data_IF_979220207452
#
_entry.id   IF_979220207452
#
_cell.length_a   1.000
_cell.length_b   1.000
_cell.length_c   1.000
_cell.angle_alpha   90.00
_cell.angle_beta   90.00
_cell.angle_gamma   90.00
#
_symmetry.space_group_name_H-M   'P 1'
#
loop_
_entity.id
_entity.type
_entity.pdbx_description
1 polymer ?
#
# COMPACT_ATOMS: atom_id res chain seq x y z
N UNK A 1 7.51 -14.60 -18.53
CA UNK A 1 6.72 -14.27 -16.57
C UNK A 1 6.29 -15.53 -16.16
N UNK A 2 6.69 -15.68 -15.03
CA UNK A 2 6.50 -16.99 -14.18
C UNK A 2 4.78 -16.38 -13.52
N UNK A 3 3.99 -17.22 -14.10
CA UNK A 3 2.89 -17.45 -13.59
C UNK A 3 2.63 -17.85 -12.21
N UNK A 4 3.21 -17.67 -10.79
CA UNK A 4 3.14 -17.98 -9.46
C UNK A 4 1.58 -18.14 -9.27
N UNK A 5 1.22 -19.55 -8.84
CA UNK A 5 -0.11 -19.04 -8.09
C UNK A 5 -0.03 -18.83 -7.37
N UNK A 6 -0.17 -17.44 -6.94
CA UNK A 6 -0.15 -16.52 -5.55
C UNK A 6 -1.43 -17.11 -4.55
N UNK A 7 -1.30 -16.85 -3.51
CA UNK A 7 -2.48 -16.93 -2.62
C UNK A 7 -2.85 -15.98 -1.89
N UNK A 8 -3.75 -15.48 -1.49
CA UNK A 8 -3.72 -14.29 -0.04
C UNK A 8 -3.50 -15.12 1.39
N UNK A 9 -2.09 -14.38 2.10
CA UNK A 9 -1.32 -14.32 3.11
C UNK A 9 -1.98 -13.55 4.56
N UNK A 10 -2.44 -14.18 5.65
CA UNK A 10 -2.22 -13.27 6.41
C UNK A 10 -1.35 -12.62 6.99
N UNK A 11 -0.88 -11.48 6.80
CA UNK A 11 0.10 -10.67 7.72
C UNK A 11 -0.23 -9.74 8.71
N UNK A 12 -1.41 -9.17 8.86
CA UNK A 12 -2.25 -8.72 10.16
C UNK A 12 -2.95 -9.70 10.73
N UNK A 13 -2.90 -10.01 12.01
CA UNK A 13 -4.09 -10.68 12.71
C UNK A 13 -4.71 -9.96 13.96
N UNK A 14 -5.47 -10.33 14.10
CA UNK A 14 -6.71 -8.75 14.95
C UNK A 14 -6.90 -10.41 15.93
N UNK A 15 -6.52 -10.30 17.08
CA UNK A 15 -6.71 -11.06 18.01
C UNK A 15 -7.65 -10.05 19.33
N UNK A 16 -8.87 -11.19 19.68
CA UNK A 16 -9.81 -10.93 20.36
C UNK A 16 -9.73 -11.46 21.70
N UNK A 17 -9.29 -10.98 23.08
CA UNK A 17 -9.29 -11.25 24.00
C UNK A 17 -9.78 -9.98 25.04
N UNK A 18 -11.00 -11.14 25.86
CA UNK A 18 -11.66 -10.50 27.51
C UNK A 18 -11.49 -8.70 27.23
N UNK A 19 -12.37 -8.35 25.67
CA UNK A 19 -12.62 -6.69 25.68
C UNK A 19 -11.49 -6.08 25.17
N UNK A 20 -10.14 -6.55 24.80
CA UNK A 20 -9.03 -6.03 24.41
C UNK A 20 -9.06 -6.47 23.07
N UNK A 21 -8.65 -6.00 22.17
CA UNK A 21 -8.31 -6.24 20.61
C UNK A 21 -6.56 -6.04 20.73
N UNK A 22 -5.51 -6.82 20.07
CA UNK A 22 -4.43 -6.76 19.82
C UNK A 22 -4.08 -7.11 18.09
N UNK A 23 -3.28 -5.81 17.60
CA UNK A 23 -2.65 -6.67 16.57
C UNK A 23 -1.65 -7.01 16.55
N UNK A 24 -1.77 -8.28 15.90
CA UNK A 24 -0.02 -9.01 15.84
C UNK A 24 0.23 -8.95 14.08
N UNK A 25 1.74 -8.59 13.56
CA UNK A 25 1.93 -8.73 12.41
C UNK A 25 2.75 -10.37 12.33
N UNK A 26 2.48 -11.25 11.46
CA UNK A 26 3.25 -11.96 10.57
C UNK A 26 4.67 -11.87 9.77
N UNK A 27 5.45 -11.32 11.32
CA UNK A 27 7.08 -10.96 10.49
C UNK A 27 7.91 -12.22 9.54
N UNK A 28 7.54 -13.22 9.62
CA UNK A 28 7.72 -14.57 9.39
C UNK A 28 7.62 -14.73 7.79
N UNK A 29 6.19 -14.55 7.92
CA UNK A 29 5.50 -14.59 6.32
C UNK A 29 5.37 -13.03 5.10
N UNK A 30 5.41 -12.38 5.93
CA UNK A 30 5.85 -10.42 5.73
C UNK A 30 7.46 -10.89 5.07
N UNK A 31 8.11 -10.81 5.65
CA UNK A 31 9.92 -11.33 5.20
C UNK A 31 9.97 -12.49 4.40
N UNK A 32 9.43 -13.75 4.35
CA UNK A 32 9.18 -14.37 3.12
C UNK A 32 9.04 -14.10 2.11
N UNK A 33 7.55 -13.35 2.02
CA UNK A 33 7.20 -12.17 0.49
C UNK A 33 8.11 -11.53 0.01
N UNK A 34 8.43 -10.43 1.01
CA UNK A 34 9.79 -9.02 0.65
C UNK A 34 10.69 -9.51 0.59
N UNK A 35 11.46 -10.11 0.94
CA UNK A 35 12.91 -10.41 0.91
C UNK A 35 13.45 -11.15 0.12
N UNK A 36 12.86 -12.14 -0.45
CA UNK A 36 13.07 -12.73 -1.43
C UNK A 36 14.11 -11.95 -3.18
N UNK A 37 15.23 -12.27 -3.40
CA UNK A 37 16.30 -11.64 -3.88
C UNK A 37 16.16 -11.20 -5.07
N UNK A 38 15.04 -11.69 -5.62
CA UNK A 38 14.38 -10.92 -7.09
C UNK A 38 13.82 -9.69 -6.91
N UNK A 39 12.86 -9.23 -5.66
CA UNK A 39 12.27 -8.46 -5.73
C UNK A 39 12.53 -7.29 -4.76
N UNK A 40 13.43 -7.81 -3.20
CA UNK A 40 13.67 -7.21 -1.71
C UNK A 40 14.28 -5.65 -3.01
N UNK A 41 15.03 -5.75 -3.57
CA UNK A 41 15.65 -4.12 -3.64
C UNK A 41 15.23 -3.33 -4.70
N UNK A 42 13.79 -4.01 -5.20
CA UNK A 42 12.93 -3.80 -6.37
C UNK A 42 11.74 -2.53 -5.67
N UNK A 43 11.80 -1.49 -6.40
CA UNK A 43 10.62 -0.53 -5.70
C UNK A 43 9.31 -0.64 -5.32
N UNK A 44 8.20 -0.45 -4.78
CA UNK A 44 7.42 -0.96 -4.37
C UNK A 44 6.35 -0.13 -4.66
N UNK A 45 5.16 -0.91 -5.12
CA UNK A 45 3.83 -0.02 -5.11
C UNK A 45 2.81 -0.84 -4.26
N UNK A 46 2.28 -0.29 -3.67
CA UNK A 46 1.26 -0.79 -3.24
C UNK A 46 -0.41 -0.62 -3.18
N UNK A 47 -1.03 -1.39 -3.75
CA UNK A 47 -2.64 -0.94 -3.96
C UNK A 47 -3.31 -1.34 -3.09
N UNK A 48 -4.07 -1.16 -1.94
CA UNK A 48 -4.71 -1.08 -0.87
C UNK A 48 -6.74 -1.02 -1.19
N UNK A 49 -7.13 -2.31 -0.48
CA UNK A 49 -8.81 -1.63 -0.78
C UNK A 49 -9.12 -1.78 0.63
N UNK A 50 -9.63 -0.69 1.14
CA UNK A 50 -10.58 -0.36 2.36
C UNK A 50 -11.64 -0.14 2.25
N UNK A 51 -12.32 -0.19 3.27
CA UNK A 51 -14.12 0.07 3.28
C UNK A 51 -14.75 -0.80 4.19
N UNK A 52 -16.27 -0.28 4.47
CA UNK A 52 -16.76 -0.99 5.14
C UNK A 52 -16.87 -3.01 4.68
N UNK A 53 -17.37 -3.51 5.97
CA UNK A 53 -17.87 -5.15 5.86
C UNK A 53 -19.18 -4.95 4.65
N UNK A 54 -18.45 -6.47 3.70
CA UNK A 54 -19.62 -6.99 2.87
C UNK A 54 -19.66 -6.19 1.68
N UNK A 55 -18.75 -5.16 1.52
CA UNK A 55 -18.85 -3.83 0.22
C UNK A 55 -18.42 -4.76 -1.19
N UNK A 56 -17.82 -5.94 -0.96
CA UNK A 56 -17.03 -6.54 -1.96
C UNK A 56 -15.82 -5.75 -2.55
N UNK A 57 -14.78 -6.19 -1.48
CA UNK A 57 -13.87 -5.69 -1.46
C UNK A 57 -13.06 -6.70 -2.39
N UNK A 58 -12.78 -8.19 -1.93
CA UNK A 58 -12.11 -9.35 -2.20
C UNK A 58 -12.52 -9.21 -3.79
N UNK A 59 -14.05 -9.47 -4.04
CA UNK A 59 -14.81 -9.43 -5.32
C UNK A 59 -14.18 -8.29 -6.30
N UNK A 60 -13.45 -7.42 -5.70
CA UNK A 60 -12.70 -6.29 -6.42
C UNK A 60 -11.48 -6.28 -6.78
N UNK A 61 -10.82 -6.94 -6.08
CA UNK A 61 -9.04 -7.70 -5.66
C UNK A 61 -9.12 -8.29 -6.76
N UNK A 62 -10.26 -9.49 -6.74
CA UNK A 62 -9.67 -10.53 -7.95
C UNK A 62 -10.13 -9.92 -9.39
N UNK A 63 -10.59 -9.60 -9.31
CA UNK A 63 -10.65 -8.36 -10.77
C UNK A 63 -9.10 -7.64 -11.15
N UNK A 64 -8.54 -7.03 -10.11
CA UNK A 64 -7.30 -6.57 -10.24
C UNK A 64 -6.79 -7.85 -10.09
N UNK A 65 -6.75 -8.57 -9.67
CA UNK A 65 -5.73 -10.08 -9.96
C UNK A 65 -6.23 -10.26 -11.70
N UNK A 66 -6.78 -10.52 -12.13
CA UNK A 66 -7.17 -10.80 -13.29
C UNK A 66 -6.73 -10.24 -14.49
N UNK A 67 -6.78 -8.83 -14.28
CA UNK A 67 -6.16 -7.46 -14.83
C UNK A 67 -4.59 -7.81 -14.70
N UNK A 68 -4.17 -7.91 -13.62
CA UNK A 68 -2.44 -7.76 -13.60
C UNK A 68 -1.77 -9.00 -14.24
N UNK A 69 -2.56 -10.46 -14.25
CA UNK A 69 -2.07 -12.00 -15.02
C UNK A 69 -2.12 -11.73 -16.39
N UNK A 70 -3.48 -10.98 -16.63
CA UNK A 70 -3.83 -10.57 -18.55
C UNK A 70 -2.29 -10.67 -19.22
N UNK A 71 -2.26 -11.06 -20.16
CA UNK A 71 -1.28 -10.79 -20.92
C UNK A 71 -1.49 -9.48 -22.04
N UNK A 72 -2.68 -9.40 -22.16
CA UNK A 72 -3.24 -8.23 -22.80
C UNK A 72 -4.41 -7.62 -21.89
N UNK A 73 -4.05 -6.56 -22.36
CA UNK A 73 -4.70 -5.49 -21.50
C UNK A 73 -5.98 -4.70 -21.94
N UNK A 74 -6.34 -4.84 -23.30
CA UNK A 74 -7.40 -5.12 -23.87
C UNK A 74 -8.62 -6.02 -23.47
N UNK A 75 -8.42 -7.28 -23.43
CA UNK A 75 -8.76 -8.55 -23.09
C UNK A 75 -8.58 -9.11 -21.84
N UNK A 76 -8.33 -8.34 -20.89
CA UNK A 76 -8.45 -8.44 -19.53
C UNK A 76 -9.42 -9.60 -18.51
N UNK A 77 -10.69 -9.00 -18.60
CA UNK A 77 -11.92 -9.66 -18.66
C UNK A 77 -11.75 -11.32 -18.90
N UNK A 78 -11.53 -11.29 -19.53
CA UNK A 78 -11.02 -12.91 -20.60
C UNK A 78 -12.33 -13.54 -20.53
N UNK A 79 -12.58 -15.11 -20.35
CA UNK A 79 -13.22 -16.03 -19.93
C UNK A 79 -14.25 -15.24 -18.86
N UNK A 80 -16.16 -14.93 -19.65
CA UNK A 80 -17.30 -14.38 -19.30
C UNK A 80 -17.82 -16.19 -18.56
N UNK A 81 -17.06 -17.24 -18.70
CA UNK A 81 -18.09 -17.91 -18.15
C UNK A 81 -17.20 -19.31 -16.89
N UNK A 82 -15.63 -18.67 -17.00
CA UNK A 82 -15.12 -18.57 -15.83
C UNK A 82 -15.35 -18.01 -14.58
N UNK A 83 -15.68 -19.04 -13.03
CA UNK A 83 -15.30 -18.34 -12.27
C UNK A 83 -14.27 -17.30 -11.84
N UNK A 84 -14.28 -16.50 -10.77
CA UNK A 84 -13.40 -15.47 -10.45
C UNK A 84 -12.56 -16.10 -9.47
N UNK A 85 -11.34 -15.97 -9.38
CA UNK A 85 -10.40 -16.80 -8.13
C UNK A 85 -8.68 -16.00 -8.02
N UNK A 86 -9.06 -16.10 -6.88
CA UNK A 86 -7.83 -15.40 -5.87
C UNK A 86 -8.12 -15.11 -4.47
N UNK A 87 -8.34 -13.85 -3.68
CA UNK A 87 -8.33 -13.60 -2.49
C UNK A 87 -10.07 -14.33 -1.97
N UNK A 88 -9.83 -15.16 -0.90
CA UNK A 88 -11.14 -15.82 -0.38
C UNK A 88 -11.88 -15.01 -0.21
N UNK A 89 -13.52 -15.06 -1.21
CA UNK A 89 -14.52 -14.33 -0.79
C UNK A 89 -15.89 -15.41 -0.59
N UNK A 90 -16.94 -14.82 -0.15
CA UNK A 90 -18.32 -15.39 -0.44
C UNK A 90 -19.51 -14.22 0.23
N UNK A 91 -20.69 -14.62 -0.29
CA UNK A 91 -21.20 -13.99 0.27
C UNK A 91 -22.66 -14.58 1.27
N UNK A 92 -22.90 -13.95 2.58
CA UNK A 92 -23.50 -14.31 3.47
C UNK A 92 -23.60 -13.19 4.89
N UNK A 93 -24.18 -13.86 6.13
CA UNK A 93 -23.95 -13.18 6.91
C UNK A 93 -23.07 -13.00 7.89
N UNK A 94 -22.24 -13.52 7.74
CA UNK A 94 -20.72 -13.41 8.40
C UNK A 94 -19.53 -12.98 8.06
N UNK A 95 -18.49 -12.97 9.00
CA UNK A 95 -17.26 -12.35 8.46
C UNK A 95 -16.39 -13.54 7.73
N UNK A 96 -15.23 -12.87 6.39
CA UNK A 96 -14.60 -13.58 5.88
C UNK A 96 -13.03 -12.93 6.38
N UNK A 97 -12.47 -12.00 6.12
CA UNK A 97 -11.58 -11.09 5.71
C UNK A 97 -11.28 -10.72 7.39
N UNK A 98 -10.19 -11.01 7.91
CA UNK A 98 -9.62 -10.34 9.38
C UNK A 98 -8.10 -10.15 9.22
N UNK A 99 -8.15 -8.76 9.89
CA UNK A 99 -7.12 -8.09 9.74
C UNK A 99 -6.27 -7.34 8.23
N UNK A 100 -5.13 -7.89 8.28
CA UNK A 100 -5.09 -7.36 6.79
C UNK A 100 -3.94 -8.62 5.95
N UNK A 101 -4.67 -8.91 5.13
CA UNK A 101 -4.16 -10.24 3.65
C UNK A 101 -2.90 -9.28 2.75
N UNK A 102 -2.19 -9.82 1.98
CA UNK A 102 -1.18 -9.52 1.41
C UNK A 102 -1.36 -10.67 -0.02
N UNK A 103 -1.67 -10.28 -1.14
CA UNK A 103 -1.46 -11.28 -1.98
C UNK A 103 0.18 -11.52 -1.84
N UNK A 104 0.24 -13.19 -2.32
CA UNK A 104 2.11 -13.50 -2.06
C UNK A 104 2.99 -13.22 -3.13
N UNK A 105 2.28 -13.14 -4.63
CA UNK A 105 3.61 -13.28 -5.50
C UNK A 105 2.83 -11.66 -6.06
N UNK A 106 3.94 -11.14 -5.94
CA UNK A 106 4.20 -9.67 -6.48
C UNK A 106 4.64 -9.72 -8.20
N UNK A 107 3.24 -8.80 -8.69
CA UNK A 107 3.16 -8.24 -10.33
C UNK A 107 4.81 -7.62 -10.40
N UNK A 108 5.23 -7.99 -11.26
CA UNK A 108 6.53 -6.91 -11.88
C UNK A 108 6.27 -6.75 -13.05
N UNK A 109 6.55 -4.91 -13.17
CA UNK A 109 6.11 -4.56 -14.09
C UNK A 109 7.47 -3.48 -14.22
N UNK A 110 7.40 -2.98 -15.62
CA UNK A 110 8.04 -1.82 -15.93
C UNK A 110 7.55 -0.60 -16.04
N UNK A 111 7.80 0.89 -15.24
CA UNK A 111 6.85 1.75 -15.70
C UNK A 111 7.11 2.23 -16.78
N UNK A 112 6.88 3.62 -17.51
CA UNK A 112 7.05 4.05 -18.50
C UNK A 112 8.64 4.96 -18.12
N UNK A 113 8.90 4.73 -17.22
CA UNK A 113 10.42 5.70 -16.67
C UNK A 113 11.32 4.80 -16.79
N UNK A 114 11.18 3.35 -17.31
CA UNK A 114 12.03 2.46 -17.87
C UNK A 114 12.40 1.41 -16.31
N UNK A 115 11.90 2.22 -15.00
CA UNK A 115 12.19 1.36 -13.63
C UNK A 115 11.04 0.39 -13.30
N UNK A 116 12.05 -0.99 -13.09
CA UNK A 116 10.96 -2.07 -12.38
C UNK A 116 10.84 -1.89 -11.26
N UNK A 117 9.46 -2.17 -11.09
CA UNK A 117 8.42 -2.29 -9.80
C UNK A 117 8.13 -3.53 -9.32
N UNK A 118 8.08 -3.60 -8.05
CA UNK A 118 7.15 -4.51 -7.57
C UNK A 118 5.52 -4.44 -6.78
N UNK A 119 4.50 -4.46 -7.58
CA UNK A 119 3.50 -4.12 -7.38
C UNK A 119 2.12 -5.80 -6.68
N UNK A 120 2.49 -4.82 -5.24
CA UNK A 120 1.39 -5.90 -4.20
C UNK A 120 -0.52 -5.61 -4.43
N UNK A 121 -1.12 -6.46 -3.90
CA UNK A 121 -2.52 -5.98 -3.27
C UNK A 121 -2.49 -6.30 -2.07
N UNK A 122 -3.36 -5.67 -1.48
CA UNK A 122 -3.58 -5.72 0.10
C UNK A 122 -5.12 -5.50 -0.23
N UNK A 123 -5.38 -6.30 0.68
CA UNK A 123 -7.31 -6.54 1.41
C UNK A 123 -6.68 -6.03 2.36
N UNK A 124 -7.90 -5.81 3.21
CA UNK A 124 -7.82 -5.20 4.49
C UNK A 124 -9.52 -5.94 5.32
N UNK A 125 -9.60 -6.11 6.32
CA UNK A 125 -10.76 -6.12 6.87
C UNK A 125 -12.10 -5.22 6.39
N UNK A 126 -12.91 -5.43 6.31
CA UNK A 126 -14.15 -4.65 6.50
C UNK A 126 -14.05 -4.05 7.56
N UNK A 127 -14.36 -2.86 7.57
CA UNK A 127 -14.90 -2.11 8.89
C UNK A 127 -16.32 -1.82 8.88
N UNK A 128 -16.29 -2.41 10.37
CA UNK A 128 -18.17 -1.77 10.98
C UNK A 128 -18.93 -2.95 10.74
N UNK A 129 -18.24 -4.26 11.18
CA UNK A 129 -19.24 -5.36 11.47
C UNK A 129 -19.73 -5.01 12.78
N UNK A 130 -20.67 -6.35 13.41
CA UNK A 130 -21.09 -6.13 14.68
C UNK A 130 -20.24 -6.59 15.81
N UNK A 131 -18.94 -6.93 15.50
CA UNK A 131 -17.96 -6.83 16.36
C UNK A 131 -16.99 -6.74 16.54
N UNK A 132 -16.78 -5.71 15.73
CA UNK A 132 -15.35 -5.02 15.39
C UNK A 132 -15.59 -3.77 16.07
N UNK A 133 -15.00 -2.94 16.52
CA UNK A 133 -14.98 -1.96 17.57
C UNK A 133 -14.49 -0.83 16.53
N UNK A 134 -15.02 0.32 16.43
CA UNK A 134 -14.58 1.59 15.71
C UNK A 134 -13.14 1.92 15.83
N UNK A 135 -12.22 1.21 16.79
CA UNK A 135 -10.59 1.86 16.85
C UNK A 135 -10.13 0.20 16.07
N UNK A 136 -10.66 -0.75 15.99
CA UNK A 136 -10.07 -1.77 15.21
C UNK A 136 -9.92 -0.95 13.17
N UNK A 137 -11.29 -0.80 13.58
CA UNK A 137 -11.51 -0.21 12.30
C UNK A 137 -10.28 0.73 11.30
N UNK A 138 -10.38 1.54 12.16
CA UNK A 138 -10.12 2.88 12.27
C UNK A 138 -8.25 2.63 12.30
N UNK A 139 -7.40 1.50 12.90
CA UNK A 139 -6.42 1.06 13.24
C UNK A 139 -6.48 0.46 11.73
N UNK A 140 -7.07 -0.69 11.28
CA UNK A 140 -6.69 -0.81 9.58
C UNK A 140 -6.77 -0.48 8.64
N UNK A 141 -7.62 0.73 8.90
CA UNK A 141 -7.42 1.71 7.67
C UNK A 141 -6.65 2.65 7.62
N UNK A 142 -6.12 3.17 9.30
CA UNK A 142 -4.79 3.73 9.20
C UNK A 142 -3.49 3.27 8.78
N UNK A 143 -2.97 1.92 9.24
CA UNK A 143 -2.30 1.15 8.53
C UNK A 143 -2.12 0.69 7.01
N UNK A 144 -3.39 0.62 6.43
CA UNK A 144 -3.05 0.26 5.04
C UNK A 144 -2.93 1.41 4.73
N UNK A 145 -3.35 2.62 4.86
CA UNK A 145 -3.44 3.84 4.68
C UNK A 145 -2.09 4.91 4.39
N UNK A 146 -1.53 4.10 5.55
CA UNK A 146 0.36 4.52 5.86
C UNK A 146 1.32 3.62 4.75
N UNK A 147 0.81 2.27 4.13
CA UNK A 147 1.78 1.48 3.97
C UNK A 147 1.41 1.62 2.34
N UNK A 148 0.05 1.84 1.97
CA UNK A 148 -0.09 1.89 0.47
C UNK A 148 0.24 3.28 -0.64
N UNK A 149 0.81 2.99 -1.68
CA UNK A 149 0.75 4.09 -2.27
C UNK A 149 -0.49 4.88 -3.45
N UNK A 150 -1.52 3.27 -3.38
CA UNK A 150 -2.92 3.98 -3.38
C UNK A 150 -3.66 3.33 -2.67
N UNK A 151 -4.34 4.01 -1.95
CA UNK A 151 -5.74 3.89 -0.88
C UNK A 151 -7.14 3.40 -1.92
N UNK A 152 -7.53 2.46 -2.03
CA UNK A 152 -8.89 2.77 -2.92
C UNK A 152 -9.21 2.62 -1.42
N UNK A 153 -10.69 3.51 -1.38
CA UNK A 153 -11.69 3.88 0.30
C UNK A 153 -13.14 3.19 -0.76
N UNK A 154 -13.27 1.80 -0.60
CA UNK A 154 -14.23 1.50 -1.17
C UNK A 154 -15.86 1.58 -0.06
N UNK A 155 -16.87 2.61 -0.57
CA UNK A 155 -17.96 3.21 -0.18
C UNK A 155 -19.03 2.58 -0.74
N UNK A 156 -20.32 2.18 0.19
CA UNK A 156 -21.65 1.71 -0.38
C UNK A 156 -22.34 2.89 -0.84
N UNK A 157 -22.90 3.27 -1.80
CA UNK A 157 -24.18 4.29 -2.09
C UNK A 157 -23.57 5.25 -2.28
N UNK A 158 -23.16 6.11 -1.39
CA UNK A 158 -22.90 7.52 -1.02
C UNK A 158 -21.70 7.63 -0.53
N UNK A 159 -20.92 9.38 -0.57
CA UNK A 159 -20.14 10.00 0.48
C UNK A 159 -20.93 10.39 1.45
N UNK A 160 -20.76 10.10 2.60
CA UNK A 160 -21.65 10.28 3.80
C UNK A 160 -20.19 11.08 5.03
N UNK A 161 -20.85 11.94 5.87
CA UNK A 161 -20.23 12.55 7.22
C UNK A 161 -18.93 11.69 7.50
N UNK A 162 -19.75 10.77 8.05
CA UNK A 162 -19.17 9.57 9.14
C UNK A 162 -17.95 9.15 7.74
N UNK A 163 -18.46 8.88 6.58
CA UNK A 163 -17.12 8.26 5.91
C UNK A 163 -15.87 9.44 6.06
N UNK A 164 -16.10 10.92 5.68
CA UNK A 164 -15.33 11.48 6.06
C UNK A 164 -14.06 11.87 7.59
N UNK A 165 -15.32 11.66 8.41
CA UNK A 165 -15.01 11.67 10.05
C UNK A 165 -13.90 10.45 9.79
N UNK A 166 -14.06 9.43 9.55
CA UNK A 166 -12.75 8.21 9.59
C UNK A 166 -11.50 8.57 9.19
N UNK A 167 -11.83 9.48 7.92
CA UNK A 167 -10.24 10.46 7.84
C UNK A 167 -9.63 11.35 8.66
N UNK A 168 -10.56 11.81 9.91
CA UNK A 168 -10.08 12.79 10.58
C UNK A 168 -8.90 12.75 11.11
N UNK A 169 -8.48 10.96 11.65
CA UNK A 169 -7.18 10.73 12.16
C UNK A 169 -5.57 11.32 11.25
N UNK A 170 -6.02 10.80 9.53
CA UNK A 170 -4.89 10.81 8.94
C UNK A 170 -4.57 12.98 8.81
N UNK A 171 -6.25 13.57 9.02
CA UNK A 171 -5.94 14.51 8.89
C UNK A 171 -5.19 15.31 10.06
N UNK A 172 -5.25 14.98 10.94
CA UNK A 172 -4.08 15.46 12.47
C UNK A 172 -2.65 14.85 12.13
N UNK A 173 -2.54 13.54 11.43
CA UNK A 173 -0.98 13.06 11.60
C UNK A 173 -0.43 14.06 10.30
N UNK A 174 -1.14 14.48 9.08
CA UNK A 174 -0.67 14.95 7.96
C UNK A 174 -0.70 16.52 7.90
N UNK A 175 -1.19 17.03 8.99
CA UNK A 175 -1.07 18.49 9.61
C UNK A 175 0.24 18.89 10.48
N UNK A 176 0.48 17.57 11.31
CA UNK A 176 1.98 17.54 12.05
C UNK A 176 2.87 17.49 11.41
N UNK A 177 3.07 16.30 10.04
CA UNK A 177 3.99 15.89 8.97
C UNK A 177 4.32 17.56 8.33
N UNK A 178 3.53 17.97 7.93
CA UNK A 178 3.72 19.18 7.13
C UNK A 178 4.19 20.19 8.04
N UNK A 179 3.73 20.48 9.55
CA UNK A 179 4.42 21.21 9.85
C UNK A 179 6.17 20.74 10.76
N UNK A 180 5.78 19.92 10.12
CA UNK A 180 7.77 19.34 10.88
C UNK A 180 8.74 19.44 9.88
N UNK A 181 8.47 20.53 8.82
CA UNK A 181 8.97 20.56 7.48
C UNK A 181 9.39 19.10 6.45
N UNK A 182 8.71 18.36 6.89
CA UNK A 182 8.97 17.22 6.09
C UNK A 182 8.55 17.29 4.44
N UNK A 183 9.01 16.95 3.40
CA UNK A 183 8.97 17.22 1.97
C UNK A 183 7.76 16.71 1.40
N UNK A 184 6.46 17.46 1.12
CA UNK A 184 5.47 17.27 0.06
C UNK A 184 4.34 16.23 1.28
N UNK A 185 3.15 15.86 0.89
CA UNK A 185 1.80 15.32 1.39
C UNK A 185 2.37 13.49 2.61
N UNK A 186 2.09 13.60 3.26
CA UNK A 186 2.32 11.96 3.76
C UNK A 186 1.78 10.94 2.83
N UNK A 187 0.69 11.23 2.32
CA UNK A 187 0.37 9.92 1.58
C UNK A 187 -0.08 10.51 -0.19
N UNK A 188 -0.06 9.58 -0.53
CA UNK A 188 -0.19 9.76 -1.86
C UNK A 188 -1.16 9.88 -2.24
N UNK A 189 -2.38 8.61 -3.03
CA UNK A 189 -3.68 8.45 -3.76
C UNK A 189 -4.68 8.04 -3.16
N UNK A 190 -5.45 8.85 -2.43
CA UNK A 190 -7.39 8.23 -2.27
C UNK A 190 -8.01 8.27 -3.18
N UNK A 191 -8.43 7.19 -3.48
CA UNK A 191 -9.75 7.00 -4.47
C UNK A 191 -10.98 6.46 -4.09
N UNK A 192 -11.77 7.23 -3.77
CA UNK A 192 -12.80 7.25 -3.02
C UNK A 192 -13.87 6.44 -4.21
N UNK A 193 -13.96 4.96 -4.26
CA UNK A 193 -14.52 4.18 -4.89
C UNK A 193 -16.36 3.88 -4.47
N UNK A 194 -17.07 4.46 -4.81
CA UNK A 194 -18.56 4.39 -4.54
C UNK A 194 -19.30 3.56 -5.32
N UNK A 195 -19.42 2.07 -4.63
CA UNK A 195 -20.34 0.80 -4.91
C UNK A 195 -21.94 1.10 -4.95
N UNK A 196 -22.64 0.70 -5.91
CA UNK A 196 -23.65 0.70 -6.13
C UNK A 196 -24.82 2.40 -6.40
N UNK A 197 -23.91 3.04 -6.80
CA UNK A 197 -24.27 4.04 -7.12
C UNK A 197 -25.87 4.30 -8.03
N UNK A 198 -26.48 4.92 -7.38
CA UNK A 198 -27.98 5.14 -7.90
C UNK A 198 -28.69 5.90 -8.89
N UNK A 199 -27.64 7.07 -8.84
CA UNK A 199 -28.04 8.68 -9.23
C UNK A 199 -27.42 9.22 -10.46
N UNK A 200 -27.06 8.19 -11.57
CA UNK A 200 -26.05 8.29 -12.85
C UNK A 200 -26.52 9.68 -13.44
N UNK A 201 -28.43 9.67 -13.13
CA UNK A 201 -28.43 11.16 -13.61
C UNK A 201 -28.16 12.44 -13.04
N UNK A 202 -27.74 12.40 -12.16
CA UNK A 202 -27.10 13.46 -11.38
C UNK A 202 -25.57 13.64 -11.76
N UNK A 203 -24.65 12.32 -11.24
CA UNK A 203 -23.55 11.95 -11.76
C UNK A 203 -23.50 10.94 -12.79
N UNK A 204 -23.03 10.81 -13.36
CA UNK A 204 -22.71 9.53 -14.22
C UNK A 204 -21.82 8.78 -13.60
N UNK A 205 -21.71 7.76 -14.23
CA UNK A 205 -20.92 6.90 -13.94
C UNK A 205 -19.39 7.07 -13.95
N UNK A 206 -18.62 6.07 -13.52
CA UNK A 206 -17.18 6.87 -14.00
C UNK A 206 -16.66 8.00 -13.21
N UNK A 207 -15.13 7.92 -13.49
CA UNK A 207 -14.09 9.30 -12.73
C UNK A 207 -14.76 10.49 -12.83
N UNK A 208 -15.34 10.80 -14.58
CA UNK A 208 -15.76 12.15 -14.30
C UNK A 208 -16.91 12.66 -13.45
N UNK A 209 -17.97 11.62 -13.31
CA UNK A 209 -19.32 11.71 -12.04
C UNK A 209 -18.47 11.76 -10.83
N UNK A 210 -17.87 10.84 -10.37
CA UNK A 210 -17.29 10.93 -9.26
C UNK A 210 -16.38 12.04 -8.83
N UNK A 211 -15.37 12.09 -9.37
CA UNK A 211 -14.44 13.98 -8.93
C UNK A 211 -15.44 15.04 -8.95
N UNK A 212 -16.78 15.04 -9.75
CA UNK A 212 -17.78 16.02 -9.39
C UNK A 212 -18.52 15.70 -8.01
N UNK A 213 -19.02 14.61 -7.87
CA UNK A 213 -19.86 14.53 -6.67
C UNK A 213 -18.72 14.32 -5.61
N UNK A 214 -17.60 14.11 -5.79
CA UNK A 214 -16.46 14.26 -4.35
C UNK A 214 -16.40 16.05 -4.51
N UNK A 215 -15.75 16.73 -5.22
CA UNK A 215 -15.97 18.22 -5.17
C UNK A 215 -17.51 18.61 -4.65
N UNK A 216 -18.01 18.64 -4.82
CA UNK A 216 -19.30 18.85 -3.96
C UNK A 216 -19.86 18.51 -2.45
N UNK A 217 -19.35 17.50 -2.37
CA UNK A 217 -19.08 16.72 -0.78
C UNK A 217 -17.90 17.17 0.23
N UNK A 218 -17.10 17.91 -0.52
CA UNK A 218 -15.78 17.93 0.10
C UNK A 218 -16.10 19.80 0.17
N UNK A 219 -16.57 20.59 -0.53
CA UNK A 219 -16.90 21.92 -0.89
C UNK A 219 -17.36 22.31 1.09
N UNK A 220 -16.03 23.14 2.03
CA UNK A 220 -16.17 23.76 2.76
C UNK A 220 -17.23 24.95 2.80
N UNK A 221 -18.80 24.86 3.81
CA UNK A 221 -19.91 25.54 3.74
C UNK A 221 -19.71 26.26 5.28
N UNK A 222 -20.18 27.67 5.63
CA UNK A 222 -19.87 28.64 6.72
C UNK A 222 -21.06 27.35 7.73
N UNK A 223 -22.05 26.52 7.05
CA UNK A 223 -22.75 26.28 8.39
C UNK A 223 -22.43 24.68 8.50
N UNK A 224 -21.59 24.25 7.98
CA UNK A 224 -20.60 23.11 8.36
C UNK A 224 -20.01 23.27 9.73
N UNK A 225 -20.12 22.20 10.85
CA UNK A 225 -19.39 22.05 11.72
C UNK A 225 -17.94 22.53 11.64
N UNK A 226 -17.27 23.20 13.28
CA UNK A 226 -15.95 23.63 12.77
C UNK A 226 -14.90 22.65 12.57
N UNK A 227 -15.23 20.67 12.82
CA UNK A 227 -14.82 19.55 13.02
C UNK A 227 -14.86 19.25 11.31
N UNK A 228 -16.25 19.68 10.56
CA UNK A 228 -15.91 19.08 9.58
C UNK A 228 -15.43 20.30 8.59
N UNK A 229 -15.40 21.37 8.39
CA UNK A 229 -14.25 22.30 7.69
C UNK A 229 -13.07 21.87 7.92
N UNK A 230 -12.42 21.46 9.03
CA UNK A 230 -11.35 21.04 9.15
C UNK A 230 -10.69 20.12 8.36
N UNK A 231 -12.18 18.65 8.43
CA UNK A 231 -11.62 17.32 8.08
C UNK A 231 -11.74 17.77 6.73
N UNK A 232 -12.22 18.78 5.78
CA UNK A 232 -12.22 18.49 4.57
C UNK A 232 -11.17 19.52 4.29
N UNK A 233 -10.81 20.76 4.66
CA UNK A 233 -9.78 21.33 4.24
C UNK A 233 -8.27 20.32 4.38
N UNK A 234 -8.31 19.02 5.43
CA UNK A 234 -6.66 18.43 5.39
C UNK A 234 -6.76 17.36 4.29
N UNK A 235 -8.07 16.51 3.93
CA UNK A 235 -8.27 15.60 3.02
C UNK A 235 -7.20 15.91 1.93
N UNK A 236 -7.42 17.24 1.29
CA UNK A 236 -6.58 17.83 -0.09
C UNK A 236 -5.35 17.98 0.81
N UNK A 237 -4.97 18.19 1.71
CA UNK A 237 -3.62 18.54 1.90
C UNK A 237 -2.34 17.92 2.32
N UNK A 238 -2.93 16.34 2.82
CA UNK A 238 -2.83 15.06 3.53
C UNK A 238 -2.06 13.77 2.67
N UNK A 239 -2.93 14.33 1.06
CA UNK A 239 -2.47 13.19 0.18
C UNK A 239 -2.22 13.68 -1.06
N UNK A 240 -1.21 13.85 -2.35
CA UNK A 240 -1.10 13.69 -3.44
C UNK A 240 -1.99 13.70 -4.26
N UNK A 241 -2.98 13.45 -4.55
CA UNK A 241 -4.12 13.11 -5.01
C UNK A 241 -5.20 12.15 -4.05
N UNK A 242 -6.53 13.23 -4.77
CA UNK A 242 -7.96 12.58 -4.06
C UNK A 242 -8.94 12.33 -5.45
N UNK A 243 -9.15 11.71 -5.50
CA UNK A 243 -10.20 11.15 -6.88
C UNK A 243 -11.68 10.31 -6.60
N UNK A 244 -12.55 10.28 -7.05
CA UNK A 244 -13.34 9.92 -6.97
C UNK A 244 -14.07 8.68 -8.41
N UNK A 245 -14.44 7.40 -8.44
CA UNK A 245 -15.06 6.93 -9.15
C UNK A 245 -16.39 6.08 -8.77
N UNK A 246 -17.56 6.16 -9.90
CA UNK A 246 -18.81 5.58 -9.26
C UNK A 246 -18.95 4.52 -10.19
N UNK A 247 -19.45 3.14 -9.45
CA UNK A 247 -19.61 2.31 -9.82
C UNK A 247 -21.21 2.03 -9.86
N UNK A 248 -21.69 1.27 -10.91
CA UNK A 248 -23.07 1.31 -10.80
C UNK A 248 -23.38 -0.24 -9.86
N UNK A 249 -24.64 -0.82 -9.83
CA UNK A 249 -24.88 -1.68 -8.92
C UNK A 249 -24.53 -3.23 -9.66
N UNK A 250 -23.72 -4.38 -9.06
CA UNK A 250 -23.28 -5.55 -10.15
C UNK A 250 -24.32 -6.49 -10.13
N UNK A 251 -25.55 -6.28 -10.19
CA UNK A 251 -27.07 -6.96 -10.60
C UNK A 251 -27.22 -7.97 -9.28
N UNK A 252 -28.59 -8.04 -9.68
CA UNK A 252 -28.81 -9.16 -8.55
C UNK A 252 -28.84 -9.93 -8.01
N UNK A 253 -28.51 -11.15 -8.75
CA UNK A 253 -27.16 -12.34 -9.30
C UNK A 253 -26.36 -12.33 -8.42
N UNK A 254 -25.40 -11.03 -8.57
CA UNK A 254 -24.28 -10.77 -7.40
C UNK A 254 -24.74 -10.66 -5.99
N UNK A 255 -25.82 -9.81 -5.84
CA UNK A 255 -25.69 -9.23 -5.04
C UNK A 255 -26.46 -10.65 -3.55
N UNK A 256 -27.30 -11.46 -4.64
CA UNK A 256 -28.10 -12.59 -3.92
C UNK A 256 -27.76 -13.95 -4.08
N UNK A 257 -27.82 -14.24 -5.09
CA UNK A 257 -27.54 -15.66 -5.38
C UNK A 257 -26.37 -16.41 -4.35
N UNK A 258 -26.86 -17.48 -3.61
CA UNK A 258 -25.83 -17.84 -2.74
C UNK A 258 -24.68 -18.72 -3.60
N UNK A 259 -25.02 -19.70 -4.73
CA UNK A 259 -24.04 -20.06 -5.84
C UNK A 259 -23.24 -19.43 -6.67
N UNK A 260 -23.71 -17.69 -6.46
CA UNK A 260 -22.56 -16.89 -8.09
C UNK A 260 -20.98 -17.17 -6.93
N UNK A 261 -20.33 -17.55 -8.27
CA UNK A 261 -19.01 -18.02 -8.47
C UNK A 261 -17.89 -16.98 -9.12
N UNK A 262 -18.71 -15.61 -9.44
CA UNK A 262 -17.72 -14.41 -10.04
C UNK A 262 -17.90 -14.27 -11.64
N UNK A 263 -18.49 -15.55 -12.37
CA UNK A 263 -18.45 -15.38 -13.74
C UNK A 263 -19.37 -13.97 -14.62
N UNK A 264 -18.88 -13.41 -15.53
CA UNK A 264 -19.26 -12.13 -15.52
C UNK A 264 -20.27 -12.48 -16.64
N UNK A 265 -20.48 -14.15 -16.97
CA UNK A 265 -22.31 -13.78 -18.05
C UNK A 265 -23.25 -13.50 -16.51
N UNK A 266 -23.33 -13.81 -15.31
CA UNK A 266 -23.60 -13.58 -14.31
C UNK A 266 -23.74 -11.74 -13.88
N UNK A 267 -23.46 -11.53 -14.32
CA UNK A 267 -22.60 -9.76 -13.62
C UNK A 267 -23.78 -8.63 -14.97
N UNK A 268 -23.98 -7.93 -14.19
CA UNK A 268 -24.69 -6.42 -14.80
C UNK A 268 -23.56 -6.07 -15.86
N UNK A 269 -23.82 -6.03 -17.35
CA UNK A 269 -23.50 -5.27 -18.34
C UNK A 269 -22.72 -3.55 -18.43
N UNK A 270 -23.66 -3.00 -17.35
CA UNK A 270 -22.91 -1.90 -17.22
C UNK A 270 -22.63 -1.42 -15.83
N UNK A 271 -21.97 -2.48 -14.71
CA UNK A 271 -21.03 -2.60 -14.49
C UNK A 271 -20.02 -3.38 -14.91
N UNK A 272 -19.90 -4.24 -15.45
CA UNK A 272 -18.91 -4.75 -16.43
C UNK A 272 -17.68 -3.72 -17.49
N UNK A 273 -18.76 -2.78 -17.99
CA UNK A 273 -18.58 -1.76 -18.93
C UNK A 273 -17.14 -0.82 -18.36
N UNK A 274 -18.14 -0.25 -16.91
CA UNK A 274 -17.61 0.90 -15.90
C UNK A 274 -16.34 0.07 -15.10
N UNK A 275 -15.95 -1.09 -15.07
CA UNK A 275 -15.44 -2.27 -14.10
C UNK A 275 -14.18 -2.12 -15.62
N UNK A 276 -14.37 -2.32 -16.70
CA UNK A 276 -13.30 -2.29 -17.91
C UNK A 276 -12.79 -0.51 -17.95
N UNK A 277 -13.04 0.53 -17.31
CA UNK A 277 -12.20 1.31 -17.38
C UNK A 277 -11.78 1.84 -16.04
N UNK A 278 -12.55 1.08 -14.89
CA UNK A 278 -12.07 1.58 -13.60
C UNK A 278 -10.68 0.77 -13.11
N UNK A 279 -10.17 -0.70 -13.30
CA UNK A 279 -9.34 -1.27 -13.31
C UNK A 279 -7.94 -0.80 -13.97
N UNK A 280 -7.78 -0.82 -15.16
CA UNK A 280 -7.04 -0.25 -15.91
C UNK A 280 -6.61 1.30 -15.11
N UNK A 281 -7.89 2.14 -14.43
CA UNK A 281 -7.58 3.74 -14.22
C UNK A 281 -6.49 3.51 -12.90
N UNK A 282 -6.67 2.10 -11.68
CA UNK A 282 -5.55 2.20 -10.54
C UNK A 282 -4.89 1.28 -11.24
N UNK A 283 -4.49 0.54 -12.39
CA UNK A 283 -3.48 -0.65 -12.55
C UNK A 283 -2.63 -0.16 -13.79
N UNK A 284 -3.08 0.35 -14.48
CA UNK A 284 -2.35 0.41 -15.93
C UNK A 284 -0.76 0.72 -15.33
N UNK A 285 0.17 0.49 -16.32
CA UNK A 285 1.71 0.94 -16.10
C UNK A 285 1.88 2.63 -15.64
N UNK A 286 1.30 3.53 -16.38
CA UNK A 286 1.02 4.76 -16.03
C UNK A 286 0.10 5.25 -14.75
N UNK A 287 -0.54 4.71 -13.95
CA UNK A 287 -1.25 5.14 -13.52
C UNK A 287 -0.56 4.57 -11.93
N UNK A 288 0.40 3.38 -11.66
CA UNK A 288 1.05 2.71 -11.22
C UNK A 288 1.95 3.81 -9.85
N UNK A 289 1.72 3.87 -9.04
CA UNK A 289 2.65 5.05 -8.37
C UNK A 289 3.54 4.22 -7.46
N UNK A 290 4.85 4.89 -7.54
CA UNK A 290 6.26 4.27 -6.24
C UNK A 290 5.38 4.46 -5.29
N UNK A 291 5.73 3.86 -4.45
CA UNK A 291 5.12 4.01 -2.64
C UNK A 291 6.97 5.17 -2.17
N UNK A 292 6.11 6.15 -1.69
CA UNK A 292 7.08 7.20 -1.25
C UNK A 292 6.86 7.03 0.52
N UNK A 293 7.75 7.86 1.13
CA UNK A 293 7.66 7.85 2.31
C UNK A 293 8.54 9.29 2.57
N UNK A 294 7.99 10.59 2.92
CA UNK A 294 8.73 12.10 3.47
C UNK A 294 9.53 12.04 1.60
N UNK A 295 9.08 11.91 0.74
CA UNK A 295 9.57 12.40 -0.87
C UNK A 295 10.16 10.87 -1.55
N UNK A 296 10.49 10.49 -0.45
CA UNK A 296 11.63 9.21 -1.10
C UNK A 296 10.86 7.60 -1.46
N UNK A 297 11.40 7.61 -2.48
CA UNK A 297 10.79 5.96 -3.00
C UNK A 297 11.48 5.24 -2.31
N UNK A 298 10.64 3.85 -1.88
CA UNK A 298 10.78 2.91 -0.64
C UNK A 298 10.63 1.55 -1.54
N UNK A 299 12.11 0.83 -1.53
CA UNK A 299 12.11 -0.86 -2.34
C UNK A 299 11.30 -1.77 -1.04
N UNK A 300 11.18 -3.12 -1.44
CA UNK A 300 10.55 -4.39 -0.47
C UNK A 300 10.83 -4.26 0.39
N UNK A 301 12.38 -4.23 0.88
CA UNK A 301 12.98 -4.31 2.34
C UNK A 301 12.30 -3.39 3.00
N UNK A 302 12.77 -1.81 2.74
CA UNK A 302 12.56 -0.65 3.09
C UNK A 302 11.17 -0.42 4.26
N UNK A 303 10.22 -1.05 2.92
CA UNK A 303 8.72 -1.34 3.14
C UNK A 303 8.34 -2.34 4.38
N UNK A 304 9.43 -3.19 4.73
CA UNK A 304 9.07 -4.36 5.70
C UNK A 304 9.44 -3.44 6.64
N UNK A 305 10.67 -2.74 6.91
CA UNK A 305 10.94 -1.70 7.94
C UNK A 305 9.71 -0.94 8.66
N UNK A 306 9.69 -0.07 8.00
CA UNK A 306 7.93 0.79 7.86
C UNK A 306 7.03 -0.04 8.28
N UNK A 307 6.89 -1.21 8.14
CA UNK A 307 5.44 -2.33 8.58
C UNK A 307 5.58 -2.65 9.52
N UNK A 308 7.00 -3.12 9.96
CA UNK A 308 6.81 -3.44 11.48
C UNK A 308 6.86 -2.05 12.55
N UNK A 309 7.68 -1.25 12.45
CA UNK A 309 7.70 -0.20 13.16
C UNK A 309 6.27 0.96 13.14
N UNK A 310 5.25 0.93 12.22
CA UNK A 310 3.99 0.95 12.64
C UNK A 310 2.81 0.05 13.09
N UNK A 311 3.15 -1.45 13.08
CA UNK A 311 2.97 -2.52 13.99
C UNK A 311 3.45 -2.15 15.54
N UNK A 312 4.00 -1.80 15.48
CA UNK A 312 4.83 -1.33 17.12
C UNK A 312 3.86 -0.51 17.96
N UNK A 313 3.71 0.54 17.33
CA UNK A 313 2.98 2.00 17.79
C UNK A 313 1.23 1.01 17.78
N UNK A 314 0.30 0.44 16.76
CA UNK A 314 -0.57 0.14 17.18
C UNK A 314 -0.91 -1.36 17.87
N UNK A 315 -0.04 -1.81 18.48
CA UNK A 315 0.02 -2.75 19.48
C UNK A 315 -0.38 -2.26 21.15
N UNK A 316 -0.44 -0.78 21.06
CA UNK A 316 -0.91 -0.43 22.73
C UNK A 316 -2.72 -0.44 22.30
N UNK A 317 -3.01 -0.22 23.97
CA UNK A 317 -4.46 -0.24 24.12
C UNK A 317 -5.54 1.02 24.03
N UNK A 318 -4.35 1.90 23.02
CA UNK A 318 -5.07 3.42 22.56
C UNK A 318 -5.17 3.50 21.08
N UNK A 319 -5.76 4.18 20.18
CA UNK A 319 -5.24 4.72 18.77
C UNK A 319 -4.18 5.51 18.83
N UNK A 320 -2.97 4.79 18.34
CA UNK A 320 -1.57 6.21 18.27
C UNK A 320 -1.47 7.38 18.29
N UNK A 321 -1.02 8.07 19.18
CA UNK A 321 -1.96 9.88 18.85
C UNK A 321 -0.63 9.85 17.58
N UNK A 322 -1.45 11.05 17.31
CA UNK A 322 -0.43 11.52 15.50
C UNK A 322 1.05 11.84 15.87
N UNK A 323 1.37 12.15 16.89
CA UNK A 323 2.83 12.36 16.97
C UNK A 323 3.75 11.17 17.21
N UNK A 324 3.09 10.24 17.77
CA UNK A 324 3.56 8.70 17.75
C UNK A 324 3.80 8.20 16.12
N UNK A 325 3.03 8.01 15.61
CA UNK A 325 2.96 8.00 13.83
C UNK A 325 4.36 8.34 13.51
N UNK A 326 4.70 10.01 13.56
CA UNK A 326 5.40 10.72 13.25
C UNK A 326 6.67 9.61 13.26
N UNK A 327 7.02 9.90 14.72
CA UNK A 327 7.96 9.59 15.51
C UNK A 327 8.54 8.23 14.32
N UNK A 328 7.97 7.40 14.67
CA UNK A 328 8.09 5.58 14.51
C UNK A 328 8.75 6.22 12.52
N UNK A 329 7.49 6.69 12.07
CA UNK A 329 8.08 6.94 10.28
C UNK A 329 9.12 7.20 10.74
N UNK A 330 10.10 8.52 11.13
CA UNK A 330 11.27 8.82 11.45
C UNK A 330 12.35 7.69 11.71
N UNK A 331 12.05 7.00 12.68
CA UNK A 331 12.32 6.09 13.14
C UNK A 331 12.92 4.73 12.44
N UNK A 332 12.10 4.19 11.58
CA UNK A 332 12.02 3.62 10.46
C UNK A 332 12.77 4.26 8.89
N UNK A 333 12.77 5.16 8.87
CA UNK A 333 13.81 6.29 7.91
C UNK A 333 15.18 5.68 8.47
N UNK A 334 15.37 6.26 9.35
CA UNK A 334 16.93 6.00 10.11
C UNK A 334 17.28 4.91 10.20
N UNK A 335 16.64 3.62 10.54
CA UNK A 335 16.97 1.98 10.43
C UNK A 335 17.43 1.82 8.99
N UNK A 336 16.38 1.90 7.78
CA UNK A 336 16.55 1.93 6.47
C UNK A 336 17.87 2.73 6.43
N UNK A 337 18.33 3.74 6.61
CA UNK A 337 19.35 4.40 6.15
C UNK A 337 20.83 3.60 6.60
N UNK A 338 20.24 3.11 8.25
CA UNK A 338 21.92 2.41 8.65
C UNK A 338 21.52 1.27 8.00
N UNK A 339 20.86 0.79 7.68
CA UNK A 339 21.17 -0.55 7.36
C UNK A 339 21.47 -0.76 5.94
N UNK A 340 21.37 0.61 5.07
CA UNK A 340 21.97 0.54 3.86
C UNK A 340 23.53 1.15 3.92
N UNK A 341 23.52 1.40 4.60
CA UNK A 341 24.75 1.74 5.47
C UNK A 341 25.94 1.04 5.60
N UNK A 342 25.27 -0.07 6.50
CA UNK A 342 25.91 -1.23 6.95
C UNK A 342 25.98 -2.58 5.83
N UNK A 343 25.32 -2.44 4.87
CA UNK A 343 25.43 -3.22 3.84
C UNK A 343 26.18 -2.64 3.10
N UNK A 344 26.75 -1.67 2.59
CA UNK A 344 27.48 -1.08 1.50
C UNK A 344 28.69 -1.11 2.07
N UNK A 345 29.07 -0.72 3.42
CA UNK A 345 30.32 -1.31 3.69
C UNK A 345 30.60 -2.54 3.59
N UNK A 346 29.83 -3.61 4.35
CA UNK A 346 29.91 -4.87 4.39
C UNK A 346 30.34 -5.32 2.70
N UNK A 347 29.61 -4.78 1.61
CA UNK A 347 30.02 -5.28 0.24
C UNK A 347 31.23 -4.82 -0.29
N UNK A 348 31.24 -3.63 0.32
CA UNK A 348 33.42 -2.81 -0.53
C UNK A 348 34.31 -3.53 0.34
N UNK A 349 34.40 -3.85 2.06
CA UNK A 349 34.90 -4.57 2.57
C UNK A 349 35.37 -6.19 2.24
N UNK A 350 34.24 -6.59 1.65
CA UNK A 350 34.61 -7.81 0.89
C UNK A 350 35.32 -7.82 -0.10
N UNK A 351 35.31 -6.75 -1.02
CA UNK A 351 35.83 -6.88 -2.22
C UNK A 351 37.28 -6.90 -1.89
N UNK A 352 37.30 -5.77 -1.10
CA UNK A 352 38.81 -5.37 -0.77
C UNK A 352 39.50 -6.40 -0.10
N UNK A 353 38.57 -7.34 0.63
CA UNK A 353 39.19 -8.98 1.27
C UNK A 353 39.43 -9.68 0.33
N UNK A 354 38.63 -9.29 -0.50
CA UNK A 354 38.83 -10.46 -1.91
C UNK A 354 40.21 -9.75 -2.99
N UNK A 355 40.79 -8.81 -3.12
CA UNK A 355 41.81 -8.18 -3.61
C UNK A 355 42.85 -8.68 -3.00
N UNK A 356 43.16 -8.63 -1.31
CA UNK A 356 43.71 -9.06 -0.53
C UNK A 356 44.18 -10.29 -0.17
N UNK A 357 42.95 -11.02 -0.23
CA UNK A 357 42.83 -12.45 -0.63
C UNK A 357 43.95 -12.91 -2.05
N UNK A 358 43.82 -12.50 -2.95
CA UNK A 358 44.18 -12.34 -4.46
C UNK A 358 45.66 -12.03 -4.24
N UNK A 359 45.87 -10.98 -4.04
CA UNK A 359 47.14 -10.19 -3.64
C UNK A 359 48.49 -11.30 -2.46
N UNK A 360 47.41 -11.43 -1.55
CA UNK A 360 48.28 -12.54 -0.49
C UNK A 360 48.31 -13.92 -1.47
N UNK A 361 47.21 -14.39 -2.18
CA UNK A 361 47.69 -15.82 -2.69
C UNK A 361 48.85 -15.26 -4.50
N UNK A 362 49.33 -14.05 -4.73
CA UNK A 362 50.10 -13.74 -5.90
C UNK A 362 51.38 -13.70 -5.24
N UNK A 363 51.53 -13.13 -3.81
CA UNK A 363 52.59 -12.81 -3.21
C UNK A 363 53.21 -14.23 -2.59
N UNK A 364 52.10 -15.27 -2.27
CA UNK A 364 52.79 -16.40 -2.33
C UNK A 364 53.45 -17.21 -3.28
N UNK A 365 52.96 -16.72 -4.86
CA UNK A 365 53.28 -17.52 -6.01
C UNK A 365 54.55 -16.05 -6.05
N UNK A 366 54.67 -14.93 -5.61
CA UNK A 366 55.67 -13.96 -5.96
C UNK A 366 56.47 -13.82 -5.06
N UNK A 367 57.52 -14.76 -4.49
CA UNK A 367 58.69 -14.45 -3.68
C UNK A 367 59.58 -13.82 -4.06
N UNK A 368 59.65 -12.43 -4.68
CA UNK A 368 60.44 -11.30 -5.27
C UNK A 368 59.68 -9.85 -4.59
N UNK A 369 60.52 -9.18 -4.33
CA UNK A 369 60.29 -7.81 -2.99
C UNK A 369 59.80 -6.72 -3.97
N UNK A 370 58.43 -5.93 -3.48
CA UNK A 370 58.55 -4.76 -3.54
C UNK A 370 57.28 -4.58 -2.84
N UNK A 371 57.13 -3.91 -1.48
CA UNK A 371 55.66 -3.63 -1.13
C UNK A 371 55.82 -2.24 -0.41
N UNK A 372 54.55 -1.35 -1.47
CA UNK A 372 54.37 0.00 -1.28
C UNK A 372 52.55 -0.09 -2.25
N UNK A 373 51.55 0.29 -1.48
CA UNK A 373 50.50 0.79 -1.57
C UNK A 373 49.09 0.60 -1.60
N UNK A 374 48.79 0.35 -0.05
CA UNK A 374 47.13 -0.17 0.59
C UNK A 374 46.75 1.06 1.08
N UNK A 375 47.38 1.91 1.74
CA UNK A 375 47.05 2.84 2.62
C UNK A 375 45.66 3.76 1.57
N UNK A 376 45.70 3.77 -0.17
CA UNK A 376 44.97 5.17 -0.07
C UNK A 376 43.09 4.60 0.36
N UNK A 377 42.84 3.32 -0.05
CA UNK A 377 41.12 2.91 -0.45
C UNK A 377 40.33 2.97 1.02
N UNK A 378 41.19 2.48 1.79
CA UNK A 378 40.57 2.39 3.01
C UNK A 378 39.59 4.02 3.34
N UNK A 379 40.16 4.68 3.27
CA UNK A 379 40.72 6.54 3.92
C UNK A 379 38.78 7.41 2.69
N UNK A 380 38.93 6.47 1.67
CA UNK A 380 37.74 6.68 0.75
C UNK A 380 36.64 7.02 1.32
N UNK A 381 36.97 5.11 1.61
CA UNK A 381 35.27 4.32 2.11
C UNK A 381 34.79 5.25 3.28
N UNK A 382 35.86 6.01 3.98
CA UNK A 382 35.43 6.30 5.14
C UNK A 382 35.13 7.74 5.18
N UNK A 383 35.56 8.56 3.89
CA UNK A 383 35.13 9.98 4.05
C UNK A 383 33.77 9.83 2.96
N UNK A 384 33.85 9.03 2.46
CA UNK A 384 32.20 8.45 1.58
C UNK A 384 31.17 8.50 2.59
N UNK A 385 31.37 7.54 2.95
CA UNK A 385 30.14 7.12 4.53
C UNK A 385 30.13 8.20 5.20
N UNK A 386 31.18 9.16 5.90
CA UNK A 386 30.84 10.10 6.20
C UNK A 386 30.11 11.22 5.98
N UNK A 387 30.95 11.48 4.49
CA UNK A 387 29.77 12.49 3.70
C UNK A 387 28.43 11.65 3.82
N UNK A 388 27.90 10.59 3.46
CA UNK A 388 26.29 10.39 3.26
C UNK A 388 25.94 10.09 4.58
N UNK A 389 26.58 10.49 6.22
CA UNK A 389 26.22 10.42 7.63
C UNK A 389 25.89 11.83 7.87
N UNK A 390 26.93 12.84 6.99
CA UNK A 390 26.34 14.38 7.54
C UNK A 390 25.25 14.75 6.64
N UNK A 391 24.55 14.09 5.40
CA UNK A 391 23.35 14.64 5.07
C UNK A 391 22.55 14.17 6.05
N UNK A 392 22.27 13.38 6.63
CA UNK A 392 21.68 12.60 7.73
C UNK A 392 21.69 13.69 9.01
N UNK A 393 22.79 14.20 8.82
CA UNK A 393 23.09 15.32 10.28
C UNK A 393 22.13 16.79 10.20
N UNK A 394 21.24 17.13 9.28
CA UNK A 394 20.64 18.41 8.94
C UNK A 394 19.23 17.86 9.13
N UNK A 395 18.69 17.00 10.15
CA UNK A 395 17.14 17.09 10.43
C UNK A 395 17.25 17.89 12.28
#
# INVERSE_FOLDING_TARGET
MIKGSGHAVQVVSVDEHNDKTSFSLDEKALSKILLRPEIRDKKIVVVSVAGAFRQGKSFLLDFFLKYLRSPNEKDWLGDPDKPLEGFPWRGGSERFTTGILLWSEPFLFTLPSGEEVAVFLMDTQGSFDSTSTVRQCATVFALSTMLSSLQVYNIHGNIQEDHLQHLHLFTEYGRLAMESEAAGTPFQHLLFLVRDWSFPYEYQFGGVGGNKLLDARLKIQPTHQAEHQTVRRHIRSCFSRVSCFLLPHPGLKVATNPTFDGRLSDIDPEFVNELRVFVPTVLSQSSLQVKKINGESINCREWLTYFKAYMEIYQGDTLPEPRSMLEATAEANNLNAIMTCQEYYSEEMNKVNLIYSIVRCHVKLCDLPVVHEISVGTLEIRKTIFLRLRSVRHF
#
